data_IF_662541990775
#
_entry.id   IF_662541990775
#
_cell.length_a   1.000
_cell.length_b   1.000
_cell.length_c   1.000
_cell.angle_alpha   90.00
_cell.angle_beta   90.00
_cell.angle_gamma   90.00
#
_symmetry.space_group_name_H-M   'P 1'
#
loop_
_entity.id
_entity.type
_entity.pdbx_description
1 polymer ?
#
# COMPACT_ATOMS: atom_id res chain seq x y z
N UNK A 1 4.20 -101.90 26.12
CA UNK A 1 4.74 -101.24 24.42
C UNK A 1 3.44 -100.58 24.04
N UNK A 2 3.85 -99.71 23.16
CA UNK A 2 2.98 -98.70 22.59
C UNK A 2 2.64 -97.24 23.79
N UNK A 3 3.33 -96.10 23.22
CA UNK A 3 3.72 -95.60 22.54
C UNK A 3 3.46 -93.72 23.10
N UNK A 4 4.40 -92.67 22.64
CA UNK A 4 4.31 -91.62 22.72
C UNK A 4 3.38 -90.58 22.44
N UNK A 5 3.11 -89.61 23.04
CA UNK A 5 2.69 -88.51 22.72
C UNK A 5 2.87 -87.11 23.49
N UNK A 6 4.38 -86.45 22.97
CA UNK A 6 4.13 -84.86 24.13
C UNK A 6 4.49 -84.07 22.47
N UNK A 7 3.56 -83.12 22.46
CA UNK A 7 3.26 -82.23 21.43
C UNK A 7 3.63 -80.98 22.52
N UNK A 8 4.87 -80.34 22.20
CA UNK A 8 5.36 -79.07 22.48
C UNK A 8 5.53 -78.06 21.76
N UNK A 9 4.31 -77.15 22.12
CA UNK A 9 3.79 -75.99 21.25
C UNK A 9 4.96 -74.75 21.55
N UNK A 10 5.67 -74.49 20.77
CA UNK A 10 6.09 -73.07 20.92
C UNK A 10 5.44 -71.79 20.11
N UNK A 11 5.54 -71.18 21.39
CA UNK A 11 4.36 -69.78 21.62
C UNK A 11 5.49 -68.75 20.54
N UNK A 12 5.08 -68.13 19.62
CA UNK A 12 5.88 -67.16 19.56
C UNK A 12 5.58 -66.16 19.81
N UNK A 13 6.12 -64.80 20.92
CA UNK A 13 5.82 -63.75 21.39
C UNK A 13 6.07 -62.95 19.89
N UNK A 14 5.13 -62.55 18.97
CA UNK A 14 5.29 -61.36 18.08
C UNK A 14 5.11 -59.88 18.68
N UNK A 15 6.17 -58.71 19.32
CA UNK A 15 6.38 -57.99 19.96
C UNK A 15 5.40 -56.88 18.91
N UNK A 16 4.11 -56.34 19.18
CA UNK A 16 4.09 -55.04 18.04
C UNK A 16 4.73 -54.01 18.42
N UNK A 17 5.45 -53.01 17.64
CA UNK A 17 5.86 -51.94 18.00
C UNK A 17 5.21 -50.70 17.27
N UNK A 18 4.30 -50.65 18.23
CA UNK A 18 3.96 -49.06 17.67
C UNK A 18 4.10 -47.88 17.20
N UNK A 19 4.80 -47.51 16.49
CA UNK A 19 5.24 -46.39 16.01
C UNK A 19 4.05 -44.95 16.33
N UNK A 20 4.51 -44.60 17.01
CA UNK A 20 3.32 -42.93 17.17
C UNK A 20 4.78 -41.95 16.29
N UNK A 21 3.13 -41.77 14.99
CA UNK A 21 3.84 -40.66 14.44
C UNK A 21 3.51 -39.27 14.96
N UNK A 22 4.61 -38.87 15.81
CA UNK A 22 4.11 -37.47 16.19
C UNK A 22 3.15 -36.77 14.89
N UNK A 23 2.15 -36.08 14.97
CA UNK A 23 1.34 -35.03 14.30
C UNK A 23 1.98 -33.71 14.70
N UNK A 24 2.80 -33.04 13.41
CA UNK A 24 3.02 -31.69 13.71
C UNK A 24 2.01 -31.44 13.62
N UNK A 25 1.57 -30.30 15.27
CA UNK A 25 0.77 -29.31 15.34
C UNK A 25 1.24 -28.04 14.67
N UNK A 26 0.81 -27.76 13.73
CA UNK A 26 0.92 -26.65 12.99
C UNK A 26 -0.10 -25.16 14.45
N UNK A 27 1.17 -24.53 14.69
CA UNK A 27 0.33 -23.54 15.29
C UNK A 27 0.08 -22.57 14.83
N UNK A 28 -1.25 -22.29 14.46
CA UNK A 28 -1.96 -21.46 13.92
C UNK A 28 -1.35 -19.94 14.41
N UNK A 29 -0.07 -19.36 14.17
CA UNK A 29 0.04 -17.82 14.78
C UNK A 29 -0.79 -16.94 13.87
N UNK A 30 -1.72 -16.57 15.01
CA UNK A 30 -2.60 -15.24 14.47
C UNK A 30 -1.57 -14.35 13.96
N UNK A 31 -2.07 -13.65 12.85
CA UNK A 31 -1.62 -12.53 12.31
C UNK A 31 -1.42 -11.52 13.37
N UNK A 32 0.06 -10.89 13.29
CA UNK A 32 0.53 -10.31 14.37
C UNK A 32 -0.40 -9.03 13.85
N UNK A 33 -1.32 -8.74 14.26
CA UNK A 33 -1.73 -7.17 14.13
C UNK A 33 -0.72 -6.03 14.26
N UNK A 34 0.29 -5.53 12.94
CA UNK A 34 1.25 -4.53 12.77
C UNK A 34 0.46 -3.40 13.19
N UNK A 35 0.94 -2.98 13.83
CA UNK A 35 0.53 -1.63 15.25
C UNK A 35 0.24 -0.60 13.50
N UNK A 36 -1.27 -0.42 13.58
CA UNK A 36 -1.24 1.18 12.18
C UNK A 36 -0.23 1.94 12.26
N UNK A 37 0.97 2.23 11.41
CA UNK A 37 1.50 3.30 11.68
C UNK A 37 1.19 4.59 11.87
N UNK A 38 0.93 4.95 13.28
CA UNK A 38 1.10 6.54 13.16
C UNK A 38 2.21 7.38 13.17
N UNK A 39 2.60 8.07 11.87
CA UNK A 39 1.67 8.88 11.50
C UNK A 39 0.49 8.12 10.05
N UNK A 40 -0.31 8.53 10.00
CA UNK A 40 -1.42 8.68 8.84
C UNK A 40 -2.12 10.06 8.01
N UNK A 41 -2.16 9.83 6.82
CA UNK A 41 -2.38 10.80 6.06
C UNK A 41 -3.53 11.33 6.22
N UNK A 42 -4.63 11.06 6.83
CA UNK A 42 -6.28 11.51 7.05
C UNK A 42 -6.21 11.81 8.70
N UNK A 43 -5.40 10.93 9.63
CA UNK A 43 -5.59 11.27 11.11
C UNK A 43 -5.32 12.72 11.65
N UNK A 44 -6.03 13.40 12.22
CA UNK A 44 -5.89 15.06 13.01
C UNK A 44 -5.82 15.81 11.08
N UNK A 45 -6.67 15.54 10.70
CA UNK A 45 -6.71 16.29 9.14
C UNK A 45 -6.18 15.47 8.00
N UNK A 46 -7.16 15.65 7.02
CA UNK A 46 -6.71 14.88 5.97
C UNK A 46 -6.26 16.24 4.53
N UNK A 47 -6.02 17.41 5.12
CA UNK A 47 -5.51 18.82 4.22
C UNK A 47 -3.99 18.80 4.54
N UNK A 48 -2.73 18.92 3.63
CA UNK A 48 -1.91 19.41 3.98
C UNK A 48 -1.42 19.97 2.79
N UNK A 49 -0.96 20.87 3.14
CA UNK A 49 0.10 21.99 1.89
C UNK A 49 1.07 21.52 1.19
N UNK A 50 1.59 21.80 -0.03
CA UNK A 50 2.62 21.50 -0.71
C UNK A 50 3.41 22.13 -0.88
N UNK A 51 4.73 22.52 -0.62
CA UNK A 51 5.51 23.38 -1.05
C UNK A 51 6.85 23.31 -1.75
N UNK A 52 6.77 23.29 -2.99
CA UNK A 52 7.81 22.77 -3.82
C UNK A 52 8.82 24.25 -3.83
N UNK A 53 10.29 23.70 -3.99
CA UNK A 53 11.52 24.60 -3.28
C UNK A 53 12.70 24.27 -4.78
N UNK A 54 13.04 25.18 -5.84
CA UNK A 54 13.86 24.96 -6.76
C UNK A 54 15.30 24.08 -6.17
N UNK A 55 15.88 22.93 -6.60
CA UNK A 55 16.73 22.48 -6.20
C UNK A 55 18.05 22.94 -6.74
N UNK A 56 18.07 23.91 -7.89
CA UNK A 56 19.47 24.17 -8.72
C UNK A 56 19.31 25.25 -7.99
N UNK A 57 18.13 26.30 -7.03
CA UNK A 57 18.51 27.00 -6.57
C UNK A 57 19.60 27.38 -4.90
N UNK A 58 20.43 27.84 -4.95
CA UNK A 58 21.30 27.98 -3.86
C UNK A 58 20.82 28.66 -2.58
N UNK A 59 19.77 28.64 -2.58
CA UNK A 59 18.66 29.65 -1.36
C UNK A 59 17.29 29.01 -1.54
N UNK A 60 17.50 27.53 -1.85
CA UNK A 60 15.74 26.89 -1.95
C UNK A 60 14.67 28.19 -2.36
N UNK A 61 15.11 28.35 -3.74
CA UNK A 61 13.92 29.51 -3.95
C UNK A 61 12.51 28.74 -3.86
N UNK A 62 11.19 29.12 -2.92
CA UNK A 62 10.10 29.17 -3.35
C UNK A 62 9.87 28.83 -4.69
N UNK A 63 9.06 27.92 -5.15
CA UNK A 63 7.94 27.69 -6.51
C UNK A 63 6.95 27.96 -6.32
N UNK A 64 6.38 26.72 -5.87
CA UNK A 64 4.69 27.17 -5.65
C UNK A 64 4.61 26.40 -4.21
N UNK A 65 2.99 26.45 -3.87
CA UNK A 65 2.54 25.94 -2.45
C UNK A 65 0.92 25.57 -3.26
N UNK A 66 0.74 24.89 -2.63
CA UNK A 66 -1.07 23.95 -2.96
C UNK A 66 -1.65 23.30 -1.70
N UNK A 67 -2.47 22.88 -1.70
CA UNK A 67 -3.39 22.14 -1.06
C UNK A 67 -3.46 21.07 -1.75
N UNK A 68 -3.39 19.71 -1.02
CA UNK A 68 -3.69 18.44 -1.14
C UNK A 68 -4.53 17.86 -0.20
N UNK A 69 -5.75 17.10 -0.51
CA UNK A 69 -6.52 16.33 0.23
C UNK A 69 -6.16 14.95 -0.17
N UNK A 70 -6.37 13.92 1.11
CA UNK A 70 -6.45 12.94 1.09
C UNK A 70 -7.72 12.00 1.50
N UNK A 71 -7.78 10.85 0.81
CA UNK A 71 -9.49 10.25 0.75
C UNK A 71 -8.72 8.69 1.22
N UNK A 72 -8.97 7.94 2.04
CA UNK A 72 -8.47 6.74 3.04
C UNK A 72 -9.56 6.04 1.97
N UNK A 73 -8.71 4.61 1.12
CA UNK A 73 -9.43 4.20 0.29
C UNK A 73 -9.28 2.78 0.20
N UNK A 74 -8.47 2.06 0.75
CA UNK A 74 -8.01 0.68 2.11
C UNK A 74 -6.86 0.21 2.28
N UNK A 75 -6.90 -0.56 2.10
CA UNK A 75 -5.36 -1.50 3.02
C UNK A 75 -4.99 -2.45 1.27
N UNK A 76 -3.91 -2.36 1.01
CA UNK A 76 -3.29 -3.56 -0.16
C UNK A 76 -1.73 -3.88 1.00
N UNK A 77 -1.53 -5.17 1.08
CA UNK A 77 -0.99 -5.81 1.67
C UNK A 77 -0.30 -5.17 3.25
N UNK A 78 0.99 -4.53 3.09
CA UNK A 78 1.14 -3.29 4.27
C UNK A 78 1.03 -1.91 3.87
N UNK A 79 0.18 -1.69 2.67
CA UNK A 79 0.40 -0.48 2.70
C UNK A 79 -1.18 0.09 2.94
N UNK A 80 -1.51 1.48 3.39
CA UNK A 80 -2.42 2.37 3.05
C UNK A 80 -2.79 3.17 1.94
N UNK A 81 -3.77 3.01 1.01
CA UNK A 81 -4.26 3.33 0.10
C UNK A 81 -4.95 4.71 0.11
N UNK A 82 -4.47 5.62 -0.40
CA UNK A 82 -5.38 6.94 -0.57
C UNK A 82 -5.92 7.19 -2.15
N UNK A 83 -6.81 7.95 -2.28
CA UNK A 83 -7.01 8.96 -3.27
C UNK A 83 -6.62 10.32 -2.81
N UNK A 84 -5.93 10.94 -3.89
CA UNK A 84 -5.62 12.18 -3.40
C UNK A 84 -6.11 12.95 -4.42
N UNK A 85 -6.27 14.73 -4.18
CA UNK A 85 -6.85 16.08 -5.38
C UNK A 85 -6.23 17.29 -4.44
N UNK A 86 -6.02 17.44 -5.30
CA UNK A 86 -5.73 19.35 -5.32
C UNK A 86 -7.11 20.36 -4.94
N UNK A 87 -7.09 21.17 -3.99
CA UNK A 87 -7.97 21.84 -3.66
C UNK A 87 -7.16 22.99 -4.53
N UNK A 88 -5.91 23.59 -4.90
CA UNK A 88 -5.72 24.41 -5.56
C UNK A 88 -6.20 24.51 -6.89
N UNK A 89 -5.44 23.91 -7.44
CA UNK A 89 -6.05 23.31 -9.33
C UNK A 89 -7.14 22.25 -9.47
N UNK A 90 -8.09 22.92 -10.22
CA UNK A 90 -8.99 21.84 -11.01
C UNK A 90 -8.55 20.47 -11.61
N UNK A 91 -8.59 19.69 -11.26
CA UNK A 91 -8.67 18.04 -12.14
C UNK A 91 -7.20 17.49 -11.82
N UNK A 92 -6.63 17.96 -10.67
CA UNK A 92 -5.08 17.22 -10.39
C UNK A 92 -5.32 16.58 -9.39
N UNK A 93 -5.18 15.26 -9.49
CA UNK A 93 -5.52 14.19 -8.48
C UNK A 93 -4.59 13.05 -9.12
N UNK A 94 -4.98 11.89 -8.25
CA UNK A 94 -4.20 10.74 -8.19
C UNK A 94 -4.43 9.97 -6.96
N UNK A 95 -3.49 8.70 -7.49
CA UNK A 95 -3.32 7.68 -5.98
C UNK A 95 -2.21 7.90 -5.03
N UNK A 96 -2.38 7.31 -4.04
CA UNK A 96 -0.96 7.51 -2.62
C UNK A 96 -0.91 6.32 -2.11
N UNK A 97 0.15 5.33 -1.79
CA UNK A 97 0.70 4.78 -1.16
C UNK A 97 1.50 4.87 0.34
N UNK A 98 1.04 4.55 1.21
CA UNK A 98 1.94 4.80 2.27
C UNK A 98 2.19 3.54 3.31
N UNK A 99 3.52 3.18 3.61
CA UNK A 99 3.93 2.46 4.16
C UNK A 99 4.93 2.69 5.28
N UNK A 100 4.61 2.60 6.48
CA UNK A 100 5.19 2.91 7.90
C UNK A 100 4.78 4.72 7.50
N UNK A 101 5.95 5.41 7.46
CA UNK A 101 6.50 6.34 7.07
C UNK A 101 6.32 7.57 5.40
N UNK A 102 6.40 6.06 4.85
CA UNK A 102 7.60 6.73 3.18
C UNK A 102 5.85 6.68 2.75
N UNK A 103 5.94 7.30 1.66
CA UNK A 103 4.24 7.96 0.94
C UNK A 103 4.97 8.25 -0.39
N UNK A 104 4.06 7.39 -1.20
CA UNK A 104 4.65 7.74 -3.24
C UNK A 104 3.40 7.91 -3.37
N UNK A 105 3.12 8.99 -4.04
CA UNK A 105 1.78 9.09 -4.75
C UNK A 105 2.47 9.89 -6.38
N UNK A 106 1.67 9.27 -7.17
CA UNK A 106 1.00 9.29 -8.23
C UNK A 106 0.16 10.05 -9.24
N UNK A 107 -0.22 10.83 -9.73
CA UNK A 107 -1.67 11.51 -10.52
C UNK A 107 -1.45 12.00 -11.85
N UNK A 108 -2.08 12.87 -12.46
CA UNK A 108 -2.47 13.83 -13.37
C UNK A 108 -2.85 15.32 -13.15
N UNK A 109 -1.65 16.31 -13.43
CA UNK A 109 -2.20 17.22 -13.59
C UNK A 109 -2.87 17.93 -15.01
N UNK A 110 -2.41 17.33 -15.84
CA UNK A 110 -3.18 18.08 -17.07
C UNK A 110 -3.45 16.10 -17.63
N UNK A 111 -4.63 15.76 -17.65
CA UNK A 111 -5.66 14.54 -18.26
C UNK A 111 -4.78 14.15 -19.34
N UNK A 112 -3.99 12.51 -19.24
CA UNK A 112 -3.29 12.01 -20.27
C UNK A 112 -2.04 12.46 -20.85
N UNK A 113 -1.62 14.07 -20.39
CA UNK A 113 -0.41 14.50 -20.75
C UNK A 113 0.36 14.63 -20.04
N UNK A 114 -0.24 15.58 -18.62
CA UNK A 114 0.68 15.97 -17.73
C UNK A 114 0.58 14.96 -16.34
N UNK A 115 1.73 14.57 -15.78
CA UNK A 115 1.88 13.44 -14.73
C UNK A 115 2.60 14.01 -13.76
N UNK A 116 2.12 13.61 -12.28
CA UNK A 116 3.07 13.97 -10.98
C UNK A 116 3.55 12.80 -10.39
N UNK A 117 4.66 12.98 -10.01
CA UNK A 117 5.32 11.52 -9.00
C UNK A 117 5.47 12.39 -8.15
N UNK A 118 5.67 12.28 -6.55
CA UNK A 118 5.73 12.68 -5.60
C UNK A 118 6.38 11.63 -3.93
N UNK A 119 7.31 11.63 -3.84
CA UNK A 119 7.55 10.45 -2.52
C UNK A 119 8.12 11.40 -2.34
N UNK A 120 7.53 11.24 -0.77
CA UNK A 120 8.31 12.26 0.37
C UNK A 120 7.66 10.87 2.16
N UNK A 121 8.66 11.62 2.60
CA UNK A 121 8.41 10.73 4.17
C UNK A 121 7.58 11.62 5.36
N UNK A 122 7.04 11.13 5.94
CA UNK A 122 6.25 11.73 7.46
C UNK A 122 7.44 11.98 8.13
N UNK A 123 7.65 13.20 8.79
CA UNK A 123 8.31 13.65 9.33
C UNK A 123 8.08 13.89 10.73
N UNK A 124 6.64 14.04 11.01
CA UNK A 124 6.01 14.32 12.06
C UNK A 124 4.26 14.18 12.07
N UNK A 125 3.36 14.07 13.08
CA UNK A 125 1.82 13.86 12.43
C UNK A 125 1.74 15.10 11.91
N UNK A 126 2.52 16.74 11.41
CA UNK A 126 2.35 17.25 11.27
C UNK A 126 2.72 18.27 9.60
N UNK A 127 3.70 17.46 9.38
CA UNK A 127 4.80 17.61 8.74
C UNK A 127 5.99 16.65 8.08
N UNK A 128 5.87 16.80 6.34
CA UNK A 128 6.90 15.61 5.86
C UNK A 128 7.89 16.94 4.76
N UNK A 129 8.63 15.60 3.85
CA UNK A 129 9.62 16.40 3.45
C UNK A 129 9.66 15.11 2.57
N UNK A 130 10.03 15.65 1.13
CA UNK A 130 10.39 14.83 0.04
C UNK A 130 10.70 15.31 -1.38
N UNK A 131 10.58 14.72 -2.53
CA UNK A 131 10.47 15.28 -3.99
C UNK A 131 9.63 15.23 -4.50
N UNK A 132 9.31 16.77 -5.33
CA UNK A 132 8.13 16.09 -6.49
C UNK A 132 8.50 16.51 -7.71
N UNK A 133 7.94 15.39 -8.46
CA UNK A 133 8.52 15.62 -10.04
C UNK A 133 7.31 15.08 -11.06
N UNK A 134 7.56 16.47 -11.93
CA UNK A 134 6.16 16.80 -12.66
C UNK A 134 7.00 17.01 -14.18
N UNK A 135 5.79 15.47 -15.14
CA UNK A 135 6.82 16.06 -16.17
C UNK A 135 5.22 16.00 -17.32
N UNK A 136 5.76 16.34 -18.88
CA UNK A 136 4.61 16.21 -19.63
C UNK A 136 5.52 14.81 -20.82
N UNK A 137 4.34 14.28 -21.04
CA UNK A 137 4.14 13.30 -22.66
C UNK A 137 4.45 14.07 -24.24
N UNK A 138 5.58 13.80 -24.43
CA UNK A 138 6.84 14.22 -25.33
C UNK A 138 6.43 13.01 -26.63
N UNK A 139 6.27 11.87 -26.38
CA UNK A 139 5.99 10.72 -27.64
C UNK A 139 7.76 10.28 -27.31
N UNK A 140 8.31 10.33 -26.31
CA UNK A 140 9.70 9.98 -25.27
C UNK A 140 9.45 9.34 -24.21
N UNK A 141 10.70 10.09 -23.54
CA UNK A 141 10.72 9.54 -22.30
C UNK A 141 9.99 10.39 -21.76
N UNK A 142 9.58 11.44 -21.71
CA UNK A 142 8.96 12.74 -21.28
C UNK A 142 9.66 13.90 -20.99
N UNK A 143 9.22 14.86 -20.78
CA UNK A 143 9.78 16.12 -20.40
C UNK A 143 9.53 16.64 -19.11
N UNK A 144 10.54 16.70 -18.66
CA UNK A 144 10.33 16.90 -16.91
C UNK A 144 10.49 18.71 -16.96
N UNK A 145 9.42 19.12 -16.28
CA UNK A 145 9.32 20.49 -15.96
C UNK A 145 9.51 20.61 -14.60
N UNK A 146 9.22 20.07 -13.55
CA UNK A 146 9.21 20.52 -11.91
C UNK A 146 10.35 18.80 -11.87
N UNK A 147 11.64 19.41 -10.78
CA UNK A 147 11.88 18.61 -10.54
C UNK A 147 12.67 19.56 -8.94
N UNK A 148 11.56 18.95 -7.61
CA UNK A 148 11.94 20.28 -6.55
C UNK A 148 11.63 19.39 -5.33
N UNK A 149 12.34 19.28 -4.32
CA UNK A 149 12.43 19.31 -2.91
C UNK A 149 10.93 19.76 -2.43
N UNK A 150 10.18 18.94 -1.89
CA UNK A 150 9.02 19.14 -1.58
C UNK A 150 8.58 19.55 0.20
N UNK A 151 7.84 20.41 0.84
CA UNK A 151 7.77 20.72 2.30
C UNK A 151 6.22 20.70 2.22
N UNK A 152 5.78 19.58 3.24
CA UNK A 152 4.62 18.77 3.48
C UNK A 152 4.26 19.18 4.91
N UNK A 153 2.70 20.23 5.24
CA UNK A 153 2.28 20.80 6.26
C UNK A 153 1.03 20.38 6.46
N UNK A 154 0.42 19.95 7.41
CA UNK A 154 -1.17 19.54 7.85
C UNK A 154 -1.36 20.91 8.37
N UNK A 155 -2.63 21.12 6.98
CA UNK A 155 -3.10 22.53 7.14
C UNK A 155 -4.82 22.39 7.59
N UNK A 156 -5.23 20.86 7.86
CA UNK A 156 -6.46 20.95 8.34
C UNK A 156 -7.38 19.99 7.69
N UNK A 157 -8.44 19.88 7.81
CA UNK A 157 -9.29 19.10 7.32
C UNK A 157 -10.28 19.54 5.82
N UNK A 158 -10.14 19.42 4.75
CA UNK A 158 -10.86 19.38 3.66
C UNK A 158 -12.14 19.32 3.61
N UNK A 159 -12.74 20.44 2.99
CA UNK A 159 -14.02 20.42 2.81
C UNK A 159 -14.67 19.74 1.89
N UNK A 160 -15.37 18.64 1.94
CA UNK A 160 -15.96 17.33 0.76
C UNK A 160 -15.88 18.38 -0.86
N UNK A 161 -15.38 17.81 -1.50
CA UNK A 161 -15.45 18.06 -3.25
C UNK A 161 -16.44 17.36 -3.41
N UNK A 162 -17.12 17.96 -4.80
CA UNK A 162 -18.26 17.57 -5.80
C UNK A 162 -17.53 15.90 -6.28
N UNK A 163 -18.19 14.49 -6.43
CA UNK A 163 -18.04 13.72 -6.60
C UNK A 163 -17.18 13.64 -7.63
N UNK A 164 -15.75 13.41 -8.14
CA UNK A 164 -15.82 13.24 -9.45
C UNK A 164 -15.90 11.94 -10.02
N UNK A 165 -16.23 11.47 -11.09
CA UNK A 165 -16.54 10.18 -11.55
C UNK A 165 -15.60 9.18 -11.61
N UNK A 166 -15.22 8.39 -10.83
CA UNK A 166 -14.48 7.37 -11.30
C UNK A 166 -13.79 7.08 -12.51
N UNK A 167 -12.70 6.83 -12.92
CA UNK A 167 -12.52 5.66 -14.12
C UNK A 167 -12.62 4.67 -13.01
N UNK A 168 -13.27 3.37 -13.89
CA UNK A 168 -12.91 2.11 -13.92
C UNK A 168 -11.52 1.50 -14.25
N UNK A 169 -10.74 1.21 -12.81
CA UNK A 169 -9.76 0.36 -13.01
C UNK A 169 -10.25 -1.57 -12.75
N UNK A 170 -9.87 -2.05 -13.60
CA UNK A 170 -10.08 -3.55 -13.72
C UNK A 170 -9.69 -3.85 -12.54
N UNK A 171 -10.20 -4.72 -11.58
CA UNK A 171 -9.73 -5.82 -10.66
C UNK A 171 -8.68 -6.49 -11.30
N UNK A 172 -7.33 -6.89 -10.66
CA UNK A 172 -6.14 -7.65 -11.72
C UNK A 172 -6.22 -9.21 -10.83
N UNK A 173 -6.54 -10.31 -11.47
CA UNK A 173 -6.77 -11.33 -11.07
C UNK A 173 -5.75 -12.57 -11.70
N UNK A 174 -5.01 -13.68 -10.73
CA UNK A 174 -4.35 -14.81 -11.15
C UNK A 174 -4.70 -15.31 -12.37
N UNK A 175 -4.44 -16.54 -13.31
CA UNK A 175 -4.70 -17.38 -14.59
C UNK A 175 -5.90 -18.16 -13.11
N UNK A 176 -5.55 -18.56 -11.79
CA UNK A 176 -6.33 -19.18 -11.35
C UNK A 176 -7.52 -18.24 -10.63
N UNK A 177 -7.87 -17.21 -11.06
CA UNK A 177 -8.98 -16.50 -10.52
C UNK A 177 -8.50 -16.07 -9.38
N UNK A 178 -7.75 -16.07 -8.88
CA UNK A 178 -7.37 -15.38 -6.96
C UNK A 178 -7.23 -13.42 -7.85
N UNK A 179 -7.93 -13.24 -6.61
CA UNK A 179 -7.69 -11.19 -6.80
C UNK A 179 -6.31 -11.20 -6.69
N UNK A 180 -5.58 -11.03 -7.41
CA UNK A 180 -4.08 -10.00 -7.30
C UNK A 180 -3.84 -8.73 -7.14
N UNK A 181 -4.83 -7.98 -7.03
CA UNK A 181 -4.66 -6.66 -6.50
C UNK A 181 -6.66 -5.77 -6.94
N UNK A 182 -6.45 -5.27 -6.25
CA UNK A 182 -7.71 -4.72 -6.09
C UNK A 182 -7.49 -3.10 -5.64
N UNK A 183 -6.71 -2.45 -6.78
CA UNK A 183 -5.93 -1.13 -6.28
C UNK A 183 -6.35 0.17 -5.70
N UNK A 184 -8.30 -0.52 -6.20
CA UNK A 184 -9.35 1.03 -5.26
C UNK A 184 -10.03 0.20 -4.47
N UNK A 185 -9.62 -0.84 -3.79
CA UNK A 185 -10.23 -1.68 -2.75
C UNK A 185 -12.11 -1.84 -3.30
N UNK A 186 -12.52 -1.78 -4.35
CA UNK A 186 -13.58 -1.46 -4.33
C UNK A 186 -14.35 -3.11 -4.51
N UNK A 187 -15.31 -3.68 -3.18
CA UNK A 187 -15.72 -4.68 -4.08
C UNK A 187 -16.77 -4.52 -4.48
N UNK A 188 -16.67 -5.50 -5.74
CA UNK A 188 -17.82 -5.48 -6.34
C UNK A 188 -18.74 -6.71 -5.86
N UNK A 189 -20.26 -6.42 -5.18
CA UNK A 189 -21.16 -6.79 -4.99
C UNK A 189 -22.24 -7.11 -6.39
N UNK A 190 -21.85 -8.39 -6.73
CA UNK A 190 -22.95 -8.99 -7.69
C UNK A 190 -24.12 -8.98 -7.43
#
# INVERSE_FOLDING_TARGET
MSLFNKVTAIVASGILVLNFATIPTAHAQLPVLVPTPSPDLVRGGNLWTITAFNDASPVHTQMATQGICFEFIGVVGTHFRYRWYSTTFPDWNGIASQEGDQVFMHGDYAKDVGHDGIHWAIDTSKAGSGHWTEWREDGGFGNTIVFANAVFQRAGICRTPIPVPLPYVPNQYTIDGILIENPMGIEVKD
#
